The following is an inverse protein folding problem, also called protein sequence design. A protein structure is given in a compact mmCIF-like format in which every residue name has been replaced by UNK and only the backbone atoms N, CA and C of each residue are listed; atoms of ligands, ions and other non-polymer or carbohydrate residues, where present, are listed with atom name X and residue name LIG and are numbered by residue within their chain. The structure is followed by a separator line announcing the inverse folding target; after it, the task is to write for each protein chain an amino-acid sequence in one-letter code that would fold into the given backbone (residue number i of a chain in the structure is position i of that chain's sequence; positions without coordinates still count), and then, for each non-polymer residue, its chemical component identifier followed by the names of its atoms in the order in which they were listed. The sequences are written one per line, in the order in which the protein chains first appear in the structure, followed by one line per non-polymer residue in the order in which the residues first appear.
data_IF_995781655960
#
_entry.id   IF_995781655960
#
_cell.length_a   1.000
_cell.length_b   1.000
_cell.length_c   1.000
_cell.angle_alpha   90.00
_cell.angle_beta   90.00
_cell.angle_gamma   90.00
#
_symmetry.space_group_name_H-M   'P 1'
#
loop_
_entity.id
_entity.type
_entity.pdbx_description
1 polymer ?
#
# COMPACT_ATOMS: atom_id res chain seq x y z
N UNK A 1 -19.05 3.69 -0.12
CA UNK A 1 -19.09 4.09 -2.18
C UNK A 1 -17.64 4.44 -2.31
N UNK A 2 -17.50 4.13 -3.41
CA UNK A 2 -16.21 4.36 -4.61
C UNK A 2 -16.35 5.82 -4.66
N UNK A 3 -15.39 6.77 -4.57
CA UNK A 3 -15.41 7.57 -5.09
C UNK A 3 -14.26 7.94 -6.23
N UNK A 4 -14.13 9.23 -6.51
CA UNK A 4 -13.83 9.49 -8.03
C UNK A 4 -11.94 9.65 -7.39
N UNK A 5 -10.98 9.45 -8.06
CA UNK A 5 -9.87 10.05 -7.38
C UNK A 5 -9.23 11.26 -6.78
N UNK A 6 -8.60 11.50 -6.13
CA UNK A 6 -7.92 12.58 -6.07
C UNK A 6 -6.49 12.87 -5.05
N UNK A 7 -5.70 13.21 -6.13
CA UNK A 7 -3.86 13.26 -5.32
C UNK A 7 -3.75 14.03 -4.06
N UNK A 8 -5.21 14.73 -3.57
CA UNK A 8 -4.98 15.36 -2.41
C UNK A 8 -5.30 14.37 -1.42
N UNK A 9 -5.84 13.12 -1.49
CA UNK A 9 -6.02 12.06 -0.04
C UNK A 9 -4.35 11.23 -0.20
N UNK A 10 -3.47 11.13 -1.19
CA UNK A 10 -2.50 10.47 -1.05
C UNK A 10 -1.31 11.34 -0.40
N UNK A 11 -1.74 12.71 -0.94
CA UNK A 11 -0.78 13.71 -0.28
C UNK A 11 -1.04 13.96 0.99
N UNK A 12 -1.81 13.75 1.82
CA UNK A 12 -2.43 13.28 3.13
C UNK A 12 -1.98 11.86 3.73
N UNK A 13 -1.21 11.08 3.20
CA UNK A 13 -0.91 9.91 3.71
C UNK A 13 0.63 10.58 4.59
N UNK A 14 0.92 9.56 5.59
CA UNK A 14 2.04 9.74 6.64
C UNK A 14 3.74 9.49 5.51
N UNK A 15 4.03 10.15 5.63
CA UNK A 15 5.95 10.14 5.15
C UNK A 15 6.15 8.39 5.68
N UNK A 16 6.70 7.34 5.36
CA UNK A 16 7.13 5.96 5.71
C UNK A 16 7.22 6.05 6.74
N UNK A 17 8.03 6.74 7.36
CA UNK A 17 9.05 7.25 8.38
C UNK A 17 7.83 7.17 9.66
N UNK A 18 7.08 8.10 9.48
CA UNK A 18 5.91 8.67 10.19
C UNK A 18 5.04 6.82 10.65
N UNK A 19 4.37 6.41 9.03
CA UNK A 19 3.67 5.15 8.66
C UNK A 19 4.23 4.22 9.52
N UNK A 20 5.58 4.03 9.77
CA UNK A 20 6.34 2.93 10.32
C UNK A 20 6.38 2.91 12.14
N UNK A 21 6.51 3.64 12.63
CA UNK A 21 6.18 4.72 13.91
C UNK A 21 4.72 4.01 14.24
N UNK A 22 3.81 4.12 13.43
CA UNK A 22 2.83 4.32 13.84
C UNK A 22 2.19 2.56 13.86
N UNK A 23 2.74 1.74 12.32
CA UNK A 23 3.02 0.47 12.74
C UNK A 23 3.51 -0.39 13.85
N UNK A 24 4.58 0.05 14.44
CA UNK A 24 5.00 -1.04 15.75
C UNK A 24 4.27 -0.60 16.95
N UNK A 25 3.01 0.44 17.04
CA UNK A 25 2.13 0.46 17.65
C UNK A 25 0.70 -0.09 17.67
N UNK A 26 0.45 -0.62 16.46
CA UNK A 26 -0.50 -0.79 16.51
C UNK A 26 -1.12 -1.94 15.87
N UNK A 27 -0.11 -2.83 15.01
CA UNK A 27 0.31 -4.16 14.26
C UNK A 27 -0.17 -5.38 14.94
N UNK A 28 -0.46 -5.42 16.27
CA UNK A 28 -1.40 -6.45 16.93
C UNK A 28 -2.92 -6.71 16.59
N UNK A 29 -3.67 -5.27 15.65
CA UNK A 29 -4.81 -5.54 15.49
C UNK A 29 -4.94 -5.88 13.77
N UNK A 30 -3.58 -6.31 13.35
CA UNK A 30 -3.98 -6.82 11.92
C UNK A 30 -4.74 -8.19 11.78
N UNK A 31 -4.97 -8.96 12.88
CA UNK A 31 -5.44 -10.40 12.98
C UNK A 31 -6.74 -9.92 12.83
N UNK A 32 -7.33 -8.93 13.69
CA UNK A 32 -8.38 -8.21 13.59
C UNK A 32 -9.20 -8.45 12.01
N UNK A 33 -8.69 -7.44 11.44
CA UNK A 33 -8.54 -6.90 9.79
C UNK A 33 -8.61 -7.97 8.81
N UNK A 34 -7.75 -8.88 8.89
CA UNK A 34 -7.78 -10.62 8.65
C UNK A 34 -9.19 -11.54 8.82
N UNK A 35 -9.49 -11.33 9.92
CA UNK A 35 -10.76 -11.99 10.27
C UNK A 35 -12.44 -11.23 9.56
N UNK A 36 -11.82 -10.13 9.36
CA UNK A 36 -13.19 -9.49 8.21
C UNK A 36 -12.79 -9.86 6.81
N UNK A 37 -11.45 -9.79 6.54
CA UNK A 37 -10.97 -10.55 5.00
C UNK A 37 -11.99 -12.46 4.77
N UNK A 38 -11.37 -12.62 6.05
CA UNK A 38 -11.55 -14.01 5.84
C UNK A 38 -13.20 -14.52 6.01
N UNK A 39 -13.73 -13.74 6.81
CA UNK A 39 -15.39 -14.05 6.87
C UNK A 39 -15.80 -14.04 5.69
N UNK A 40 -15.21 -12.86 4.38
CA UNK A 40 -15.94 -12.76 3.34
C UNK A 40 -15.31 -13.84 2.00
N UNK A 41 -14.25 -14.79 2.59
CA UNK A 41 -13.96 -15.56 2.03
C UNK A 41 -12.94 -14.79 0.81
N UNK A 42 -12.40 -13.66 1.20
CA UNK A 42 -11.73 -12.62 -0.05
C UNK A 42 -10.11 -12.71 0.26
N UNK A 43 -9.70 -13.56 0.92
CA UNK A 43 -8.36 -13.78 1.68
C UNK A 43 -7.10 -14.33 0.67
N UNK A 44 -7.67 -14.15 -0.55
CA UNK A 44 -6.38 -14.55 -1.69
C UNK A 44 -6.74 -13.56 -2.50
N UNK A 45 -7.50 -12.92 -2.31
CA UNK A 45 -7.82 -11.08 -3.42
C UNK A 45 -6.76 -10.13 -2.35
N UNK A 46 -7.46 -9.98 -1.45
CA UNK A 46 -7.49 -8.77 -0.74
C UNK A 46 -6.61 -9.53 0.22
N UNK A 47 -5.54 -8.40 0.70
CA UNK A 47 -4.57 -8.08 1.69
C UNK A 47 -4.83 -6.37 2.63
N UNK A 48 -4.18 -6.69 3.71
CA UNK A 48 -4.30 -5.11 4.60
C UNK A 48 -2.67 -4.72 4.01
N UNK A 49 -2.68 -3.23 3.72
CA UNK A 49 -1.94 -2.47 3.64
C UNK A 49 -1.30 -1.18 4.13
N UNK A 50 -0.08 -0.97 5.23
CA UNK A 50 0.57 0.27 5.40
C UNK A 50 0.41 1.86 4.50
N UNK A 51 -0.24 2.20 5.06
CA UNK A 51 -0.64 3.52 4.19
C UNK A 51 0.49 4.92 4.76
N UNK A 52 1.45 4.86 3.37
CA UNK A 52 2.44 5.86 3.33
C UNK A 52 2.52 6.50 2.19
N UNK A 53 3.32 7.38 2.12
CA UNK A 53 3.56 8.11 0.60
C UNK A 53 5.29 8.41 1.06
N UNK A 54 6.23 8.12 -0.40
CA UNK A 54 7.36 8.49 -0.67
C UNK A 54 7.53 9.80 -0.91
N UNK A 55 6.59 10.48 -1.95
CA UNK A 55 6.90 11.77 -2.47
C UNK A 55 5.09 11.95 -2.76
N UNK A 56 4.96 13.48 -3.02
CA UNK A 56 3.87 14.15 -3.17
C UNK A 56 3.41 13.80 -4.49
N UNK A 57 2.05 14.14 -5.05
CA UNK A 57 1.70 14.04 -6.26
C UNK A 57 1.40 14.97 -6.86
N UNK A 58 1.51 15.59 -7.94
CA UNK A 58 0.92 16.51 -8.81
C UNK A 58 -0.65 16.76 -8.89
N UNK A 59 -1.45 17.55 -8.68
CA UNK A 59 -2.73 17.52 -9.18
C UNK A 59 -3.74 17.04 -10.30
N UNK A 60 -2.85 16.43 -11.35
CA UNK A 60 -3.24 15.85 -12.49
C UNK A 60 -2.14 14.28 -12.36
N UNK A 61 -1.77 14.06 -11.78
CA UNK A 61 -1.15 12.73 -11.67
C UNK A 61 -1.84 12.19 -10.48
N UNK A 62 -1.53 10.55 -11.35
CA UNK A 62 -1.89 9.63 -10.76
C UNK A 62 -0.73 8.63 -9.85
N UNK A 63 -0.70 8.00 -8.95
CA UNK A 63 0.86 6.44 -9.16
C UNK A 63 0.06 5.29 -9.92
N UNK A 64 0.75 5.01 -10.74
CA UNK A 64 0.37 4.18 -11.64
C UNK A 64 2.03 2.93 -11.47
N UNK A 65 1.37 1.77 -11.48
CA UNK A 65 2.45 0.58 -11.42
C UNK A 65 2.11 -0.12 -13.47
N UNK A 66 3.05 -0.26 -13.85
CA UNK A 66 3.73 -1.02 -14.82
C UNK A 66 4.91 -2.26 -14.33
N UNK A 67 3.90 -3.78 -14.79
CA UNK A 67 4.50 -4.90 -14.80
C UNK A 67 5.27 -5.04 -15.77
N UNK A 68 6.89 -5.15 -15.83
CA UNK A 68 7.80 -5.23 -16.83
C UNK A 68 8.86 -6.10 -15.78
N UNK A 69 9.26 -6.87 -16.98
CA UNK A 69 10.79 -7.50 -16.13
C UNK A 69 10.53 -8.46 -15.10
N UNK A 70 9.59 -8.83 -14.56
CA UNK A 70 9.85 -9.82 -13.34
C UNK A 70 9.89 -8.46 -12.43
N UNK A 71 9.65 -7.52 -12.67
CA UNK A 71 9.10 -5.99 -11.15
C UNK A 71 8.21 -5.17 -11.58
N UNK A 72 7.45 -4.75 -10.65
CA UNK A 72 6.66 -3.53 -10.62
C UNK A 72 7.54 -2.19 -10.55
N UNK A 73 7.21 -1.52 -11.60
CA UNK A 73 7.61 -0.24 -11.57
C UNK A 73 6.47 0.86 -11.30
N UNK A 74 6.83 1.61 -10.62
CA UNK A 74 5.59 2.28 -10.10
C UNK A 74 6.00 3.69 -9.65
N UNK A 75 5.27 4.86 -10.81
CA UNK A 75 5.26 6.01 -10.73
C UNK A 75 4.61 7.04 -11.23
N UNK A 76 4.15 8.34 -10.87
CA UNK A 76 3.62 9.32 -11.05
C UNK A 76 2.80 9.28 -12.99
N UNK A 77 2.15 9.13 -12.90
CA UNK A 77 1.35 9.56 -14.48
C UNK A 77 0.37 10.18 -14.47
N UNK A 78 0.60 11.34 -15.68
CA UNK A 78 -1.06 12.15 -15.70
C UNK A 78 -1.89 11.05 -16.50
N UNK A 79 -3.29 11.89 -15.60
CA UNK A 79 -4.15 11.32 -15.14
C UNK A 79 -4.97 10.65 -16.86
N UNK A 80 -5.11 11.94 -17.80
CA UNK A 80 -5.05 12.06 -19.02
C UNK A 80 -4.59 11.36 -19.96
N UNK A 81 -3.36 10.03 -19.71
CA UNK A 81 -2.07 9.71 -20.48
C UNK A 81 -2.38 8.12 -19.85
N UNK A 82 -3.81 7.61 -18.50
CA UNK A 82 -3.30 7.00 -18.02
C UNK A 82 -4.79 5.95 -18.91
N UNK A 83 -4.42 5.43 -19.85
CA UNK A 83 -5.79 4.52 -20.96
C UNK A 83 -5.49 3.17 -19.48
N UNK A 84 -6.32 2.43 -19.25
CA UNK A 84 -6.77 1.25 -19.06
C UNK A 84 -5.92 0.82 -17.68
N UNK A 85 -6.12 1.59 -17.10
CA UNK A 85 -5.31 1.37 -15.45
C UNK A 85 -7.08 1.38 -14.35
N UNK A 86 -6.40 0.52 -13.57
CA UNK A 86 -7.88 -0.10 -12.06
C UNK A 86 -6.87 -0.08 -10.97
N UNK A 87 -7.51 0.93 -10.24
CA UNK A 87 -7.00 0.80 -8.66
C UNK A 87 -6.89 -0.93 -8.02
N UNK A 88 -5.43 -0.30 -7.32
CA UNK A 88 -5.37 -1.71 -6.56
C UNK A 88 -5.25 -1.46 -4.85
N UNK A 89 -4.75 0.14 -4.53
CA UNK A 89 -5.08 -0.18 -3.32
C UNK A 89 -6.06 1.18 -2.75
N UNK A 90 -6.79 1.17 -1.79
CA UNK A 90 -7.54 2.11 -1.34
C UNK A 90 -7.45 2.56 0.21
N UNK A 91 -7.41 4.04 0.37
CA UNK A 91 -7.95 4.67 2.00
C UNK A 91 -9.23 4.52 1.95
N UNK A 92 -9.99 4.26 3.29
CA UNK A 92 -11.07 4.79 4.37
C UNK A 92 -11.30 5.74 4.87
N UNK A 93 -12.33 6.76 4.37
CA UNK A 93 -12.50 7.75 5.41
C UNK A 93 -14.12 7.61 5.28
N UNK A 94 -14.45 8.51 6.83
CA UNK A 94 -16.16 8.44 7.22
C UNK A 94 -16.34 9.84 5.91
N UNK A 95 -17.49 9.44 5.38
CA UNK A 95 -18.12 11.21 4.91
C UNK A 95 -18.97 11.65 5.93
N UNK A 96 -18.56 12.68 5.87
CA UNK A 96 -18.86 13.93 6.59
C UNK A 96 -20.37 14.08 7.24
N UNK A 97 -21.07 13.51 6.15
CA UNK A 97 -22.42 14.20 6.46
C UNK A 97 -23.42 13.12 6.14
N UNK A 98 -23.22 11.76 6.03
CA UNK A 98 -24.39 10.82 5.82
C UNK A 98 -23.21 9.47 7.00
N UNK A 99 -22.65 9.30 7.62
CA UNK A 99 -22.20 8.47 7.99
C UNK A 99 -21.77 7.02 7.31
N UNK A 100 -21.77 7.01 5.90
CA UNK A 100 -21.09 6.03 5.20
C UNK A 100 -19.85 6.30 5.53
N UNK A 101 -19.48 5.05 4.61
CA UNK A 101 -17.83 5.07 4.11
C UNK A 101 -17.55 5.47 2.46
N UNK A 102 -16.47 5.97 2.49
CA UNK A 102 -16.03 5.91 1.27
C UNK A 102 -14.10 5.79 1.17
N UNK A 103 -14.49 5.11 0.34
CA UNK A 103 -12.90 4.03 -0.64
C UNK A 103 -12.67 4.83 -1.66
N UNK A 104 -11.22 5.61 -1.40
CA UNK A 104 -10.69 6.41 -1.96
C UNK A 104 -9.56 5.55 -2.73
N UNK A 105 -9.61 5.70 -4.07
CA UNK A 105 -8.24 4.50 -4.66
C UNK A 105 -7.20 5.71 -4.92
N UNK A 106 -5.72 4.78 -4.21
CA UNK A 106 -4.43 5.52 -4.29
C UNK A 106 -3.88 5.17 -5.56
N UNK A 107 -3.68 4.28 -5.53
CA UNK A 107 -2.48 3.30 -6.61
C UNK A 107 -3.15 2.45 -7.27
N UNK A 108 -2.79 2.34 -8.32
CA UNK A 108 -3.44 1.82 -10.03
C UNK A 108 -2.14 1.00 -10.73
N UNK A 109 -3.00 -0.07 -10.92
CA UNK A 109 -2.36 -1.04 -11.77
C UNK A 109 -3.12 -0.99 -12.92
N UNK A 110 -1.57 -0.70 -14.51
CA UNK A 110 -1.89 -1.05 -15.86
C UNK A 110 -2.65 -2.14 -16.12
N UNK A 111 -3.63 -2.25 -16.50
CA UNK A 111 -4.47 -3.65 -17.14
C UNK A 111 -3.54 -4.10 -18.83
N UNK A 112 -2.76 -5.11 -18.59
CA UNK A 112 -2.70 -6.00 -19.64
C UNK A 112 -2.46 -7.33 -19.30
N UNK A 113 -2.08 -8.02 -20.51
CA UNK A 113 -2.51 -9.47 -20.66
C UNK A 113 -2.20 -10.04 -19.34
N UNK A 114 -1.00 -9.87 -18.30
CA UNK A 114 0.03 -10.21 -17.24
C UNK A 114 -1.03 -9.82 -16.23
N UNK A 115 -1.54 -8.36 -16.48
CA UNK A 115 -2.14 -7.55 -14.91
C UNK A 115 -4.04 -8.02 -14.93
N UNK A 116 -4.03 -8.86 -15.60
CA UNK A 116 -5.90 -8.83 -16.19
C UNK A 116 -6.55 -9.25 -14.84
N UNK A 117 -5.97 -10.52 -14.02
CA UNK A 117 -6.47 -10.64 -13.01
C UNK A 117 -6.56 -9.56 -11.85
N UNK A 118 -5.59 -8.46 -11.77
CA UNK A 118 -5.84 -7.73 -10.96
C UNK A 118 -7.24 -6.53 -11.35
N UNK A 119 -7.56 -6.47 -12.61
CA UNK A 119 -8.59 -5.49 -12.82
C UNK A 119 -9.97 -6.68 -11.91
N UNK A 120 -10.40 -7.71 -12.31
CA UNK A 120 -10.76 -9.10 -11.81
C UNK A 120 -11.33 -9.20 -10.29
N UNK A 121 -10.03 -9.34 -9.59
CA UNK A 121 -10.17 -9.07 -8.13
C UNK A 121 -10.64 -7.53 -7.62
N UNK A 122 -10.08 -6.62 -8.63
CA UNK A 122 -10.84 -5.29 -8.60
C UNK A 122 -11.97 -5.13 -8.71
N UNK A 123 -12.69 -5.10 -9.83
CA UNK A 123 -14.15 -5.80 -9.34
C UNK A 123 -15.40 -6.40 -8.69
N UNK A 124 -14.68 -7.78 -8.64
CA UNK A 124 -15.11 -8.27 -7.21
C UNK A 124 -15.12 -8.00 -6.17
N UNK A 125 -13.75 -7.39 -5.43
CA UNK A 125 -13.83 -6.70 -4.16
C UNK A 125 -14.16 -5.85 -3.90
N UNK A 126 -14.51 -4.76 -4.98
CA UNK A 126 -14.83 -3.38 -4.74
C UNK A 126 -16.47 -3.38 -5.25
N UNK A 127 -17.09 -4.18 -5.54
CA UNK A 127 -18.84 -5.13 -5.66
C UNK A 127 -19.40 -5.48 -4.51
N UNK A 128 -18.43 -6.15 -3.25
CA UNK A 128 -18.98 -6.80 -2.38
C UNK A 128 -19.20 -5.42 -1.39
N UNK A 129 -20.43 -4.83 -1.51
CA UNK A 129 -20.37 -3.60 -0.34
C UNK A 129 -20.68 -4.55 1.04
N UNK A 130 -21.00 -4.87 1.47
CA UNK A 130 -21.25 -6.28 2.99
C UNK A 130 -19.88 -6.05 3.47
N UNK A 131 -19.25 -6.87 2.89
CA UNK A 131 -17.60 -6.78 2.92
C UNK A 131 -16.84 -5.17 3.14
N UNK A 132 -17.26 -4.44 1.87
CA UNK A 132 -16.85 -2.77 2.43
C UNK A 132 -17.12 -2.01 3.31
N UNK A 133 -18.59 -2.24 4.06
CA UNK A 133 -18.65 -1.89 5.16
C UNK A 133 -18.64 -2.44 6.35
N UNK A 134 -18.32 -3.61 6.57
CA UNK A 134 -17.22 -3.92 7.46
C UNK A 134 -16.11 -3.62 7.90
N UNK A 135 -15.59 -4.09 6.65
CA UNK A 135 -14.19 -3.64 6.96
C UNK A 135 -13.91 -1.78 7.01
N UNK A 136 -14.62 -1.41 7.00
CA UNK A 136 -14.34 0.52 7.39
C UNK A 136 -14.69 0.31 8.67
N UNK A 137 -15.63 -0.24 9.12
CA UNK A 137 -16.46 -0.22 10.47
C UNK A 137 -15.45 -0.80 11.07
N UNK A 138 -14.79 -1.70 10.58
CA UNK A 138 -13.61 -2.46 12.09
C UNK A 138 -12.34 -1.28 11.90
N UNK A 139 -11.90 -1.01 10.46
CA UNK A 139 -10.78 0.02 10.60
C UNK A 139 -11.24 1.31 11.35
N UNK A 140 -12.05 1.90 11.47
CA UNK A 140 -12.83 3.00 12.28
C UNK A 140 -12.80 2.79 13.80
N UNK A 141 -13.38 1.62 14.63
CA UNK A 141 -13.67 1.22 15.88
C UNK A 141 -12.27 0.74 16.42
N UNK A 142 -11.33 0.42 15.39
CA UNK A 142 -9.88 0.51 15.78
C UNK A 142 -8.99 1.57 15.79
N UNK A 143 -9.54 2.71 15.46
CA UNK A 143 -8.77 4.04 14.72
C UNK A 143 -7.86 3.78 14.11
N UNK A 144 -7.93 2.66 12.63
CA UNK A 144 -6.74 2.40 11.82
C UNK A 144 -7.29 3.25 10.57
N UNK A 145 -8.28 3.87 10.05
CA UNK A 145 -8.37 4.10 9.13
C UNK A 145 -7.50 5.11 8.28
N UNK A 146 -6.76 5.70 9.40
CA UNK A 146 -5.17 6.55 8.50
C UNK A 146 -4.13 5.97 8.86
N UNK A 147 -4.14 5.05 8.99
CA UNK A 147 -3.18 3.63 8.92
C UNK A 147 -3.02 2.58 7.85
N UNK A 148 -4.24 2.28 8.12
CA UNK A 148 -4.18 1.06 6.81
C UNK A 148 -5.24 1.19 6.06
N UNK A 149 -5.06 0.74 4.85
CA UNK A 149 -6.22 0.26 3.94
C UNK A 149 -6.18 -0.74 3.33
N UNK A 150 -7.54 -1.21 2.25
CA UNK A 150 -7.37 -2.69 1.76
C UNK A 150 -6.47 -2.41 0.29
N UNK A 151 -5.90 -3.38 -0.01
CA UNK A 151 -4.97 -3.94 -0.92
C UNK A 151 -5.21 -5.30 -2.19
N UNK A 152 -4.93 -5.31 -3.44
CA UNK A 152 -5.31 -6.43 -4.24
C UNK A 152 -4.36 -7.19 -3.98
N UNK A 153 -3.78 -8.43 -3.99
CA UNK A 153 -2.96 -9.54 -3.65
C UNK A 153 -2.74 -9.72 -5.08
N UNK A 154 -1.41 -9.30 -5.26
CA UNK A 154 -0.82 -9.23 -6.91
C UNK A 154 0.40 -9.60 -7.18
N UNK A 155 1.01 -9.15 -6.06
CA UNK A 155 2.48 -9.00 -6.28
C UNK A 155 3.17 -10.70 -6.45
N UNK A 156 2.57 -11.46 -5.96
CA UNK A 156 2.88 -12.80 -6.98
C UNK A 156 2.92 -13.08 -8.35
N UNK A 157 2.88 -12.11 -9.03
CA UNK A 157 3.36 -12.13 -10.47
C UNK A 157 4.83 -12.07 -10.64
N UNK A 158 5.05 -11.69 -9.19
CA UNK A 158 7.34 -11.64 -9.43
C UNK A 158 7.23 -12.97 -9.20
N UNK A 159 8.24 -13.88 -9.69
CA UNK A 159 8.87 -14.90 -9.40
C UNK A 159 9.98 -14.53 -8.82
N UNK A 160 9.85 -15.60 -7.20
CA UNK A 160 11.08 -15.74 -6.70
C UNK A 160 11.82 -16.79 -6.69
N UNK A 161 13.11 -16.85 -6.52
CA UNK A 161 14.04 -17.74 -6.20
C UNK A 161 13.73 -18.45 -5.00
N UNK A 162 14.33 -19.39 -4.17
CA UNK A 162 14.82 -19.41 -2.75
C UNK A 162 15.73 -18.43 -2.05
N UNK A 163 15.49 -17.85 -0.87
CA UNK A 163 15.63 -17.04 -0.26
C UNK A 163 15.66 -15.58 -0.77
N UNK A 164 14.89 -15.67 -1.98
CA UNK A 164 13.87 -14.25 -2.08
C UNK A 164 13.20 -13.85 -1.11
N UNK A 165 12.63 -12.61 -1.29
CA UNK A 165 11.31 -11.87 -0.81
C UNK A 165 11.22 -10.26 -1.62
N UNK A 166 10.18 -10.04 -1.87
CA UNK A 166 9.76 -8.72 -2.55
C UNK A 166 9.68 -8.10 -1.92
N UNK A 167 10.68 -7.01 -2.51
CA UNK A 167 11.20 -5.71 -1.56
C UNK A 167 10.81 -4.43 -2.47
N UNK A 168 10.23 -3.42 -1.91
CA UNK A 168 10.20 -2.11 -2.74
C UNK A 168 11.49 -1.25 -2.35
N UNK A 169 11.64 -0.39 -2.82
CA UNK A 169 12.65 0.67 -3.43
C UNK A 169 12.09 1.60 -3.37
N UNK A 170 13.05 2.58 -3.35
CA UNK A 170 12.52 4.33 -3.93
C UNK A 170 13.77 5.14 -4.40
N UNK A 171 13.68 5.22 -5.42
CA UNK A 171 14.21 6.61 -6.06
C UNK A 171 13.61 7.68 -6.26
N UNK A 172 14.09 8.72 -5.36
CA UNK A 172 13.35 9.96 -4.85
C UNK A 172 13.36 10.61 -5.51
N UNK A 173 14.73 10.91 -6.52
CA UNK A 173 15.26 11.80 -7.88
C UNK A 173 14.35 11.53 -9.15
N UNK A 174 14.15 10.53 -9.48
CA UNK A 174 12.95 9.54 -10.40
C UNK A 174 11.65 9.60 -9.45
N UNK A 175 11.24 9.66 -8.55
CA UNK A 175 9.99 9.67 -8.36
C UNK A 175 9.15 8.29 -8.30
N UNK A 176 10.02 7.42 -8.36
CA UNK A 176 9.81 6.34 -9.12
C UNK A 176 10.11 4.86 -7.49
N UNK A 177 9.59 4.44 -7.62
CA UNK A 177 9.60 2.97 -6.45
C UNK A 177 9.03 1.68 -7.65
N UNK A 178 10.12 0.82 -6.62
CA UNK A 178 10.46 -0.70 -7.75
C UNK A 178 10.42 -1.53 -6.79
N UNK A 179 9.22 -2.49 -7.02
CA UNK A 179 8.89 -3.72 -6.17
C UNK A 179 9.48 -5.14 -7.23
N UNK A 180 10.61 -6.00 -6.59
CA UNK A 180 11.28 -6.51 -7.22
C UNK A 180 12.11 -7.36 -5.92
N UNK A 181 12.20 -9.06 -7.11
CA UNK A 181 12.75 -9.96 -6.69
C UNK A 181 14.20 -9.82 -5.71
N UNK A 182 14.48 -9.94 -4.06
CA UNK A 182 15.46 -9.48 -3.58
C UNK A 182 16.46 -10.80 -2.78
N UNK A 183 17.23 -11.19 -2.60
CA UNK A 183 17.65 -11.98 -1.52
C UNK A 183 18.24 -11.48 -0.31
N UNK A 184 17.00 -11.73 0.79
CA UNK A 184 16.83 -11.88 1.76
C UNK A 184 18.09 -11.57 2.89
N UNK A 185 18.92 -12.56 2.76
CA UNK A 185 20.01 -12.11 2.85
C UNK A 185 21.02 -11.09 3.21
N UNK A 186 20.66 -10.55 2.34
CA UNK A 186 21.33 -9.50 1.51
C UNK A 186 20.97 -7.79 1.84
N UNK A 187 19.58 -7.84 2.74
CA UNK A 187 19.17 -7.07 3.18
C UNK A 187 19.43 -6.74 4.33
N UNK A 188 19.53 -5.30 5.51
CA UNK A 188 19.84 -5.08 6.71
C UNK A 188 18.42 -5.21 7.40
N UNK A 189 17.87 -6.06 8.28
CA UNK A 189 16.72 -6.57 8.62
C UNK A 189 16.41 -5.31 9.44
N UNK A 190 16.84 -4.33 10.13
CA UNK A 190 16.80 -3.15 10.68
C UNK A 190 16.45 -2.34 9.68
N UNK A 191 16.27 -2.09 8.66
CA UNK A 191 15.76 -1.27 7.37
C UNK A 191 14.46 -2.07 6.70
N UNK A 192 14.35 -3.05 7.23
CA UNK A 192 13.14 -3.85 6.07
C UNK A 192 11.84 -3.42 7.28
N UNK A 193 11.01 -2.96 6.55
CA UNK A 193 9.38 -2.80 7.14
C UNK A 193 8.58 -3.53 6.13
N UNK A 194 7.81 -4.06 7.04
CA UNK A 194 6.64 -4.84 5.99
C UNK A 194 5.66 -4.11 5.80
N UNK A 195 5.19 -4.00 4.59
CA UNK A 195 4.22 -2.82 4.07
C UNK A 195 2.93 -3.57 3.42
N UNK A 196 2.47 -5.36 3.17
CA UNK A 196 1.66 -5.60 2.72
C UNK A 196 1.63 -7.09 3.57
N UNK A 197 0.02 -7.07 4.09
CA UNK A 197 -0.38 -8.11 4.99
C UNK A 197 -1.49 -9.10 4.74
N UNK A 198 -1.18 -10.58 4.56
CA UNK A 198 -1.76 -11.86 3.74
C UNK A 198 -2.35 -12.46 5.37
N UNK A 199 -3.65 -13.11 4.49
CA UNK A 199 -4.41 -13.65 5.67
C UNK A 199 -5.02 -15.12 5.19
N UNK A 200 -4.86 -16.30 6.03
CA UNK A 200 -5.54 -17.19 5.77
C UNK A 200 -6.40 -17.68 7.03
N UNK A 201 -7.71 -18.55 6.38
CA UNK A 201 -8.33 -19.46 7.66
C UNK A 201 -8.07 -19.96 8.32
N UNK A 202 -8.19 -19.95 9.53
CA UNK A 202 -7.24 -20.04 11.04
C UNK A 202 -5.50 -20.45 10.47
N UNK A 203 -5.08 -19.47 10.30
CA UNK A 203 -3.41 -19.67 10.18
C UNK A 203 -2.97 -18.02 10.80
N UNK A 204 -1.87 -17.46 10.91
CA UNK A 204 -1.26 -16.31 11.58
C UNK A 204 -1.35 -15.28 10.31
N UNK A 205 -1.14 -14.26 10.75
CA UNK A 205 -0.89 -13.23 9.38
C UNK A 205 0.06 -13.84 8.89
N UNK A 206 0.37 -13.71 7.36
CA UNK A 206 1.70 -14.01 6.86
C UNK A 206 1.76 -12.18 5.95
N UNK A 207 3.12 -12.38 5.36
CA UNK A 207 3.61 -10.80 4.69
C UNK A 207 4.17 -11.71 3.22
N UNK A 208 3.50 -10.65 2.41
CA UNK A 208 3.75 -10.22 1.00
C UNK A 208 4.62 -9.44 0.45
N UNK A 209 4.93 -8.46 1.11
CA UNK A 209 5.60 -7.28 0.45
C UNK A 209 6.34 -5.90 1.49
N UNK A 210 7.45 -6.15 1.92
CA UNK A 210 8.06 -5.11 2.76
C UNK A 210 8.94 -3.98 2.19
N UNK A 211 8.73 -3.05 2.32
CA UNK A 211 9.49 -1.93 1.94
C UNK A 211 11.23 -1.39 2.80
N UNK A 212 11.84 -1.12 1.78
CA UNK A 212 13.02 -0.51 2.10
C UNK A 212 13.96 0.39 1.81
N UNK A 213 14.41 1.14 3.10
CA UNK A 213 14.62 2.58 2.99
C UNK A 213 16.27 2.50 2.14
N UNK A 214 16.29 3.22 1.38
CA UNK A 214 17.59 3.71 0.88
C UNK A 214 17.64 5.41 1.17
N UNK A 215 18.61 4.80 2.69
CA UNK A 215 19.03 6.12 3.51
C UNK A 215 20.40 7.02 2.77
N UNK A 216 19.83 6.84 1.41
CA UNK A 216 21.39 7.27 0.59
C UNK A 216 21.06 8.45 -0.09
N UNK A 217 20.08 9.63 0.21
CA UNK A 217 20.14 10.94 -0.01
C UNK A 217 21.25 11.88 0.65
N UNK A 218 22.84 11.39 0.19
CA UNK A 218 23.72 12.29 0.71
C UNK A 218 24.00 13.56 0.92
N UNK A 219 22.99 14.39 0.56
CA UNK A 219 23.36 15.73 0.68
C UNK A 219 22.30 16.86 0.87
N UNK A 220 21.94 17.72 1.87
CA UNK A 220 21.41 18.48 2.76
C UNK A 220 20.20 18.79 3.30
N UNK A 221 20.44 17.90 4.31
CA UNK A 221 20.14 18.86 5.65
C UNK A 221 21.17 20.46 6.39
N UNK A 222 21.25 21.34 6.27
CA UNK A 222 22.22 21.97 6.97
C UNK A 222 21.32 21.86 8.26
N UNK A 223 22.93 22.56 8.80
CA UNK A 223 22.89 23.10 10.56
C UNK A 223 21.49 23.64 10.76
N UNK A 224 20.95 22.85 12.03
CA UNK A 224 20.66 24.29 13.10
C UNK A 224 21.07 23.57 14.85
N UNK A 225 21.50 24.37 15.31
CA UNK A 225 22.51 25.01 16.62
C UNK A 225 21.63 24.46 17.79
N UNK A 226 22.18 24.01 19.14
CA UNK A 226 21.38 24.07 20.17
C UNK A 226 19.98 22.77 20.60
N UNK A 227 20.12 22.34 21.43
CA UNK A 227 20.97 22.32 23.34
C UNK A 227 20.79 21.25 23.64
N UNK A 228 21.20 20.50 24.76
CA UNK A 228 22.29 20.76 26.11
C UNK A 228 23.32 20.46 26.45
N UNK A 229 24.11 20.24 27.59
CA UNK A 229 24.96 19.53 28.49
C UNK A 229 24.09 18.49 29.09
N UNK A 230 25.19 17.61 29.22
CA UNK A 230 26.52 16.59 30.14
C UNK A 230 27.31 15.88 29.84
#
# INVERSE_FOLDING_TARGET
MRTTYNPNIFNQLNEFSIAREQLEKRQDHLLELGDVICAYNLHQDVGVSLLHKHFDLDPQERLVEDFVDNQFLIQPRIEADCSDVTAYLWKVEAAQQSGTWNYFPLEFARVNHETHNIKEAAESVTSNHEFLAEMATKLSELGLADIFGIAIIHRGLIKLAEGEIIVETTDDAARTLTCSATVQASIDPDKLTQTLWTFEPNNPVKGATACYIHNDCSHCVRHCRHCINH
#
